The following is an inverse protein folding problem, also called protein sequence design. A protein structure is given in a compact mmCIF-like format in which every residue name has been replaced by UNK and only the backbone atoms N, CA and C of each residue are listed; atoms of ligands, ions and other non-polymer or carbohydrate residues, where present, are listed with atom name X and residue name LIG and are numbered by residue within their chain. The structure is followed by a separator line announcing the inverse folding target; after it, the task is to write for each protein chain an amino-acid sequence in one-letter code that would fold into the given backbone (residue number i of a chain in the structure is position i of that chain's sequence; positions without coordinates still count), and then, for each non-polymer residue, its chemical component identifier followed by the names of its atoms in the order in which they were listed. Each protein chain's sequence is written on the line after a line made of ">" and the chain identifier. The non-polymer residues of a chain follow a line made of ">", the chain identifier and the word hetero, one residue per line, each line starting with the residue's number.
data_IF_553497545238
#
_entry.id   IF_553497545238
#
_cell.length_a   1.000
_cell.length_b   1.000
_cell.length_c   1.000
_cell.angle_alpha   90.00
_cell.angle_beta   90.00
_cell.angle_gamma   90.00
#
_symmetry.space_group_name_H-M   'P 1'
#
loop_
_entity.id
_entity.type
_entity.pdbx_description
1 polymer ?
#
# COMPACT_ATOMS: atom_id res chain seq x y z
N UNK A 1 3.12 -70.35 5.18
CA UNK A 1 1.84 -69.44 5.08
C UNK A 1 1.93 -68.57 5.18
N UNK A 2 1.57 -67.37 4.57
CA UNK A 2 1.77 -65.89 4.73
C UNK A 2 -0.18 -65.69 5.04
N UNK A 3 0.27 -65.30 6.37
CA UNK A 3 -1.30 -64.54 6.79
C UNK A 3 -1.51 -62.93 6.53
N UNK A 4 -2.37 -62.79 5.41
CA UNK A 4 -2.89 -61.85 5.52
C UNK A 4 -3.57 -61.05 6.24
N UNK A 5 -2.86 -59.90 6.45
CA UNK A 5 -3.47 -58.74 7.52
C UNK A 5 -5.26 -58.47 6.50
N UNK A 6 -6.48 -58.45 7.02
CA UNK A 6 -7.27 -57.71 6.91
C UNK A 6 -7.28 -56.17 7.22
N UNK A 7 -7.09 -55.82 5.79
CA UNK A 7 -7.13 -54.16 5.98
C UNK A 7 -8.83 -53.72 6.67
N UNK A 8 -8.43 -52.81 7.83
CA UNK A 8 -9.62 -52.31 8.85
C UNK A 8 -10.52 -51.93 7.46
N UNK A 9 -12.03 -51.63 7.70
CA UNK A 9 -13.25 -51.04 7.17
C UNK A 9 -13.15 -49.48 7.03
N UNK A 10 -12.97 -48.64 6.36
CA UNK A 10 -12.81 -47.64 6.65
C UNK A 10 -14.30 -46.59 7.39
N UNK A 11 -14.07 -46.43 8.90
CA UNK A 11 -14.87 -45.59 9.75
C UNK A 11 -15.88 -45.06 9.34
N UNK A 12 -17.15 -45.05 9.12
CA UNK A 12 -17.92 -44.56 8.30
C UNK A 12 -18.31 -42.93 9.29
N UNK A 13 -17.23 -42.52 10.42
CA UNK A 13 -17.87 -41.39 11.16
C UNK A 13 -16.58 -40.39 10.33
N UNK A 14 -17.21 -39.27 10.13
CA UNK A 14 -16.77 -38.08 9.38
C UNK A 14 -15.88 -37.50 10.54
N UNK A 15 -15.16 -37.40 10.64
CA UNK A 15 -13.45 -36.77 11.40
C UNK A 15 -13.38 -35.26 11.19
N UNK A 16 -13.94 -34.37 11.81
CA UNK A 16 -13.33 -33.02 11.42
C UNK A 16 -11.83 -33.48 11.38
N UNK A 17 -11.42 -33.17 10.69
CA UNK A 17 -9.86 -32.69 9.96
C UNK A 17 -9.20 -31.68 10.97
N UNK A 18 -8.69 -31.78 12.47
CA UNK A 18 -8.01 -30.60 13.47
C UNK A 18 -6.94 -29.94 12.25
N UNK A 19 -7.67 -28.87 12.00
CA UNK A 19 -6.75 -27.61 11.05
C UNK A 19 -6.05 -27.33 11.45
N UNK A 20 -4.71 -27.75 11.25
CA UNK A 20 -3.41 -27.82 12.03
C UNK A 20 -2.86 -26.35 11.24
N UNK A 21 -3.24 -25.54 10.47
CA UNK A 21 -2.85 -24.81 9.89
C UNK A 21 -2.42 -23.82 11.03
N UNK A 22 -1.48 -23.16 11.13
CA UNK A 22 -0.62 -21.91 12.40
C UNK A 22 -1.34 -20.56 11.22
N UNK A 23 -1.47 -19.48 11.83
CA UNK A 23 -2.32 -17.98 11.51
C UNK A 23 -1.16 -17.71 10.41
N UNK A 24 -1.65 -16.95 9.60
CA UNK A 24 -0.26 -16.38 8.24
C UNK A 24 0.79 -15.61 8.91
N UNK A 25 0.53 -15.26 10.33
CA UNK A 25 1.26 -14.07 10.85
C UNK A 25 2.40 -14.90 11.58
N UNK A 26 2.19 -16.34 12.02
CA UNK A 26 3.03 -17.39 12.36
C UNK A 26 4.42 -17.58 11.02
N UNK A 27 3.80 -17.44 9.87
CA UNK A 27 4.26 -18.11 8.70
C UNK A 27 5.16 -16.81 8.23
N UNK A 28 4.74 -15.54 8.03
CA UNK A 28 4.92 -14.07 7.92
C UNK A 28 6.13 -13.74 8.89
N UNK A 29 7.13 -13.23 8.21
CA UNK A 29 7.96 -12.32 9.34
C UNK A 29 8.05 -10.58 8.50
N UNK A 30 6.74 -10.52 8.02
CA UNK A 30 6.65 -9.02 7.54
C UNK A 30 5.12 -9.24 6.41
N UNK A 31 4.46 -8.17 6.51
CA UNK A 31 2.83 -7.97 6.31
C UNK A 31 3.10 -7.07 4.88
N UNK A 32 4.18 -6.71 4.14
CA UNK A 32 4.40 -6.25 2.91
C UNK A 32 4.94 -7.33 2.27
N UNK A 33 4.75 -7.32 0.58
CA UNK A 33 5.23 -7.95 -0.70
C UNK A 33 6.61 -7.35 -1.06
N UNK A 34 7.35 -7.74 -1.00
CA UNK A 34 8.35 -7.37 -2.37
C UNK A 34 8.00 -7.42 -3.55
N UNK A 35 8.79 -6.48 -4.30
CA UNK A 35 8.70 -6.26 -5.78
C UNK A 35 8.72 -8.14 -6.81
N UNK A 36 9.18 -8.49 -6.36
CA UNK A 36 9.56 -10.09 -6.71
C UNK A 36 8.51 -10.81 -6.31
N UNK A 37 8.00 -10.77 -4.90
CA UNK A 37 6.70 -11.67 -5.19
C UNK A 37 5.63 -10.95 -5.55
N UNK A 38 5.53 -9.64 -6.09
CA UNK A 38 4.33 -9.10 -6.66
C UNK A 38 4.76 -9.74 -7.93
N UNK A 39 5.58 -9.57 -8.61
CA UNK A 39 5.76 -10.71 -10.36
C UNK A 39 5.42 -11.79 -9.95
N UNK A 40 5.86 -12.14 -9.07
CA UNK A 40 5.29 -13.80 -9.00
C UNK A 40 4.20 -13.90 -8.62
N UNK A 41 3.17 -13.20 -8.30
CA UNK A 41 1.99 -13.53 -7.76
C UNK A 41 0.86 -12.67 -9.43
N UNK A 42 1.83 -11.66 -9.92
CA UNK A 42 1.02 -11.50 -11.49
C UNK A 42 1.55 -12.47 -12.29
N UNK A 43 2.52 -13.05 -12.25
CA UNK A 43 2.84 -14.17 -13.19
C UNK A 43 1.68 -15.25 -13.25
N UNK A 44 1.67 -15.87 -11.82
CA UNK A 44 0.67 -16.69 -11.67
C UNK A 44 -1.02 -16.62 -11.93
N UNK A 45 -1.54 -15.40 -11.34
CA UNK A 45 -2.87 -14.48 -11.90
C UNK A 45 -2.90 -14.27 -13.08
N UNK A 46 -1.75 -14.11 -14.27
CA UNK A 46 -1.85 -14.04 -15.35
C UNK A 46 -1.94 -15.42 -16.90
N UNK A 47 -2.60 -16.49 -15.61
CA UNK A 47 -2.62 -18.07 -16.03
C UNK A 47 -4.20 -18.62 -15.75
N UNK A 48 -4.75 -17.65 -16.30
CA UNK A 48 -6.37 -17.64 -16.00
C UNK A 48 -6.86 -16.96 -17.40
N UNK A 49 -8.43 -17.37 -16.97
CA UNK A 49 -9.08 -16.87 -18.35
C UNK A 49 -8.96 -15.43 -18.75
N UNK A 50 -8.95 -14.79 -17.47
CA UNK A 50 -9.37 -13.11 -17.75
C UNK A 50 -7.14 -12.26 -17.10
N UNK A 51 -5.97 -13.48 -17.47
CA UNK A 51 -5.19 -13.00 -16.84
C UNK A 51 -4.28 -11.58 -16.89
N UNK A 52 -4.68 -11.06 -18.10
CA UNK A 52 -4.41 -9.69 -18.65
C UNK A 52 -4.87 -8.78 -17.55
N UNK A 53 -6.54 -9.29 -17.53
CA UNK A 53 -6.94 -8.22 -16.10
C UNK A 53 -6.19 -8.41 -15.16
N UNK A 54 -6.39 -9.78 -14.20
CA UNK A 54 -5.97 -9.88 -13.46
C UNK A 54 -4.40 -9.30 -12.63
N UNK A 55 -3.26 -10.04 -13.84
CA UNK A 55 -2.23 -9.42 -13.38
C UNK A 55 -1.96 -7.63 -13.54
N UNK A 56 -2.93 -7.07 -14.21
CA UNK A 56 -2.91 -5.70 -14.46
C UNK A 56 -3.49 -5.13 -13.59
N UNK A 57 -4.63 -5.82 -12.56
CA UNK A 57 -5.07 -5.17 -11.43
C UNK A 57 -4.36 -5.97 -10.05
N UNK A 58 -3.07 -6.61 -10.07
CA UNK A 58 -2.47 -7.02 -9.42
C UNK A 58 -1.33 -5.54 -9.35
N UNK A 59 -0.25 -5.40 -10.75
CA UNK A 59 -0.08 -4.01 -11.18
C UNK A 59 -0.48 -2.81 -10.65
N UNK A 60 -1.53 -2.73 -10.63
CA UNK A 60 -2.04 -1.48 -10.44
C UNK A 60 -2.10 -1.03 -8.54
N UNK A 61 -2.85 -2.31 -7.94
CA UNK A 61 -2.85 -2.25 -6.66
C UNK A 61 -1.50 -2.29 -5.34
N UNK A 62 -0.79 -3.58 -6.16
CA UNK A 62 0.71 -3.84 -5.14
C UNK A 62 2.20 -3.18 -5.92
N UNK A 63 1.96 -2.71 -7.22
CA UNK A 63 3.54 -2.47 -7.37
C UNK A 63 3.23 -0.40 -7.36
N UNK A 64 5.07 -0.02 -6.95
CA UNK A 64 4.98 1.28 -7.11
C UNK A 64 4.89 1.87 -7.99
N UNK A 65 5.17 1.01 -9.48
CA UNK A 65 5.57 1.23 -10.88
C UNK A 65 3.81 1.96 -11.47
N UNK A 66 2.95 0.53 -11.22
CA UNK A 66 1.26 0.77 -11.53
C UNK A 66 1.07 1.79 -10.87
N UNK A 67 1.28 1.75 -9.68
CA UNK A 67 0.60 3.16 -8.93
C UNK A 67 0.91 4.78 -9.45
N UNK A 68 2.28 4.31 -9.78
CA UNK A 68 3.00 5.80 -10.54
C UNK A 68 2.08 6.23 -11.55
N UNK A 69 1.91 4.75 -12.96
CA UNK A 69 1.65 5.25 -14.02
C UNK A 69 -0.29 5.38 -13.94
N UNK A 70 -0.68 5.06 -12.94
CA UNK A 70 -1.66 5.26 -12.72
C UNK A 70 -2.67 6.92 -12.57
N UNK A 71 -1.30 7.59 -11.42
CA UNK A 71 -1.39 8.93 -10.90
C UNK A 71 -1.06 9.81 -12.56
N UNK A 72 0.11 9.34 -12.63
CA UNK A 72 0.02 9.91 -14.47
C UNK A 72 -1.09 10.05 -15.11
N UNK A 73 -1.53 8.61 -15.36
CA UNK A 73 -2.73 8.92 -16.24
C UNK A 73 -3.73 9.90 -15.98
N UNK A 74 -3.98 9.97 -14.56
CA UNK A 74 -4.86 10.90 -14.10
C UNK A 74 -4.66 12.24 -14.00
N UNK A 75 -3.23 12.34 -13.53
CA UNK A 75 -3.42 14.06 -14.56
C UNK A 75 -3.45 14.10 -15.47
N UNK A 76 -3.03 13.34 -16.97
CA UNK A 76 -3.31 13.70 -18.04
C UNK A 76 -4.75 14.10 -18.28
N UNK A 77 -5.68 13.02 -17.18
CA UNK A 77 -7.57 13.62 -17.46
C UNK A 77 -7.68 14.14 -17.11
N UNK A 78 -7.01 14.63 -16.26
CA UNK A 78 -7.91 16.03 -15.19
C UNK A 78 -6.87 17.04 -16.11
N UNK A 79 -6.45 17.36 -17.31
CA UNK A 79 -5.77 17.99 -17.86
C UNK A 79 -4.59 19.16 -17.33
N UNK A 80 -4.01 18.27 -16.32
CA UNK A 80 -2.55 19.38 -15.40
C UNK A 80 -1.83 19.69 -16.94
N UNK A 81 -1.22 20.83 -16.77
CA UNK A 81 -0.33 21.51 -17.23
C UNK A 81 1.23 20.83 -17.17
N UNK A 82 1.89 19.52 -16.03
CA UNK A 82 2.85 19.04 -15.79
C UNK A 82 1.96 17.72 -15.25
N UNK A 83 3.36 16.70 -15.70
CA UNK A 83 3.77 15.96 -15.13
C UNK A 83 3.18 15.28 -13.97
N UNK A 84 2.37 14.26 -13.16
CA UNK A 84 1.69 14.34 -11.88
C UNK A 84 2.50 13.21 -11.39
N UNK A 85 3.04 12.80 -10.51
CA UNK A 85 3.28 11.52 -9.60
C UNK A 85 3.26 11.83 -8.37
N UNK A 86 3.08 10.59 -7.43
CA UNK A 86 2.58 10.17 -6.41
C UNK A 86 3.15 11.02 -5.36
N UNK A 87 4.86 11.47 -5.09
CA UNK A 87 5.18 12.07 -4.45
C UNK A 87 4.71 13.77 -4.11
N UNK A 88 3.89 13.97 -5.22
CA UNK A 88 3.72 15.87 -5.78
C UNK A 88 2.08 15.53 -4.88
N UNK A 89 1.41 14.24 -4.11
CA UNK A 89 0.33 14.17 -3.81
C UNK A 89 0.86 14.49 -2.05
N UNK A 90 2.35 13.83 -1.71
CA UNK A 90 2.52 14.20 -0.55
C UNK A 90 2.65 15.65 -0.28
N UNK A 91 3.53 16.11 -1.42
CA UNK A 91 3.69 17.45 -1.11
C UNK A 91 1.93 18.52 -1.33
N UNK A 92 1.21 18.12 -1.91
CA UNK A 92 0.23 19.08 -1.95
C UNK A 92 -0.54 18.65 -0.81
N UNK A 93 -0.81 17.51 -0.08
CA UNK A 93 -1.16 17.02 1.29
C UNK A 93 -0.46 18.38 2.34
N UNK A 94 1.11 18.17 2.32
CA UNK A 94 2.15 19.43 3.45
C UNK A 94 1.62 20.83 3.02
N UNK A 95 1.34 21.47 2.11
CA UNK A 95 1.30 22.64 1.75
C UNK A 95 -0.26 22.95 2.31
N UNK A 96 -1.46 21.98 2.19
CA UNK A 96 -2.56 22.13 2.16
C UNK A 96 -2.57 22.75 4.01
N UNK A 97 -2.48 21.13 4.37
CA UNK A 97 -2.16 21.53 6.31
C UNK A 97 -1.33 22.45 6.86
N UNK A 98 -0.53 22.93 5.65
CA UNK A 98 0.32 24.05 6.53
C UNK A 98 -0.35 25.34 6.36
N UNK A 99 -0.85 25.88 5.23
CA UNK A 99 -2.30 26.74 4.92
C UNK A 99 -2.97 26.70 5.69
N UNK A 100 -3.37 25.11 6.27
CA UNK A 100 -4.43 25.63 7.40
C UNK A 100 -3.82 25.90 8.94
N UNK A 101 -2.97 26.07 8.83
CA UNK A 101 -2.43 26.41 10.26
C UNK A 101 -1.82 25.51 10.91
N UNK A 102 -2.07 24.24 10.54
CA UNK A 102 -1.10 23.00 11.17
C UNK A 102 0.13 23.00 11.93
N UNK A 103 0.50 22.92 12.89
CA UNK A 103 1.49 23.27 14.01
C UNK A 103 2.59 22.10 12.83
N UNK A 104 3.94 23.13 12.54
CA UNK A 104 5.03 22.36 11.74
C UNK A 104 5.79 21.15 12.42
N UNK A 105 5.52 21.13 13.40
CA UNK A 105 6.29 19.70 14.16
C UNK A 105 5.10 18.43 13.87
N UNK A 106 4.38 19.26 14.57
CA UNK A 106 3.27 18.16 13.86
C UNK A 106 2.89 17.41 12.63
N UNK A 107 3.29 18.19 11.66
CA UNK A 107 3.51 18.29 10.45
C UNK A 107 4.58 17.39 9.68
N UNK A 108 5.51 17.55 10.71
CA UNK A 108 6.86 16.97 10.51
C UNK A 108 6.69 15.35 11.24
N UNK A 109 5.95 15.06 12.09
CA UNK A 109 5.62 13.93 12.43
C UNK A 109 5.01 12.59 12.06
N UNK A 110 3.96 13.72 11.45
CA UNK A 110 2.99 13.02 10.14
C UNK A 110 3.32 12.48 9.17
N UNK A 111 4.18 13.42 8.48
CA UNK A 111 4.88 13.21 7.24
C UNK A 111 5.83 12.43 7.44
N UNK A 112 6.35 12.13 8.57
CA UNK A 112 7.80 11.42 8.87
C UNK A 112 9.20 12.27 8.46
N UNK A 113 9.26 13.32 8.53
CA UNK A 113 10.21 13.83 7.72
C UNK A 113 11.26 13.94 9.01
N UNK A 114 12.56 13.56 8.85
CA UNK A 114 13.83 13.24 9.63
C UNK A 114 14.67 14.65 10.07
N UNK A 115 14.16 15.51 8.98
CA UNK A 115 14.95 16.66 8.93
C UNK A 115 13.60 18.06 8.88
N UNK A 116 13.36 18.69 9.41
CA UNK A 116 12.15 19.49 9.45
C UNK A 116 12.81 20.98 8.73
N UNK A 117 13.92 20.72 7.70
CA UNK A 117 13.59 21.83 6.64
C UNK A 117 12.83 21.41 5.47
N UNK A 118 12.36 20.43 5.48
CA UNK A 118 11.23 19.14 4.40
C UNK A 118 9.92 19.98 4.28
N UNK A 119 9.95 20.35 5.85
CA UNK A 119 8.38 20.11 6.34
C UNK A 119 8.36 21.99 6.31
N UNK A 120 9.47 22.97 6.67
CA UNK A 120 9.39 23.96 6.60
C UNK A 120 9.37 24.87 5.74
N UNK A 121 9.67 24.08 4.48
CA UNK A 121 9.04 24.69 3.08
C UNK A 121 7.73 24.46 2.90
N UNK A 122 7.06 24.31 3.38
CA UNK A 122 4.90 23.74 3.35
C UNK A 122 4.86 25.31 3.90
N UNK A 123 5.11 26.01 4.62
CA UNK A 123 4.98 27.39 5.36
C UNK A 123 4.84 28.12 4.50
N UNK A 124 6.37 28.33 3.70
CA UNK A 124 6.92 29.34 3.20
C UNK A 124 5.72 29.93 1.88
N UNK A 125 4.53 29.97 1.82
CA UNK A 125 3.87 30.30 0.53
C UNK A 125 2.16 30.57 1.98
N UNK A 126 2.50 30.42 3.02
CA UNK A 126 1.30 31.51 3.69
C UNK A 126 1.43 32.68 4.47
N UNK A 127 0.65 33.47 3.98
CA UNK A 127 0.97 34.44 3.97
C UNK A 127 -0.14 35.24 4.93
N UNK A 128 -0.94 34.72 6.09
CA UNK A 128 -1.56 34.79 7.25
C UNK A 128 -0.74 34.52 8.00
N UNK A 129 0.39 33.98 8.21
CA UNK A 129 1.20 33.64 9.26
C UNK A 129 1.34 34.38 10.68
N UNK A 130 1.30 35.70 10.32
CA UNK A 130 1.23 37.11 11.34
C UNK A 130 -0.07 37.48 11.59
N UNK A 131 -1.07 37.15 10.98
CA UNK A 131 -2.51 37.89 11.43
C UNK A 131 -2.75 37.03 12.86
N UNK A 132 -3.18 38.22 13.78
CA UNK A 132 -3.52 37.84 15.27
C UNK A 132 -2.14 37.40 15.85
N UNK A 133 -1.09 37.39 15.52
CA UNK A 133 -0.29 36.86 15.86
C UNK A 133 0.32 37.88 17.41
N UNK A 134 -0.43 38.77 17.43
CA UNK A 134 -0.25 39.78 18.38
C UNK A 134 -1.71 39.77 18.84
N UNK A 135 -2.02 39.52 20.24
CA UNK A 135 -3.20 39.92 21.14
C UNK A 135 -2.69 41.42 21.64
N UNK A 136 -3.31 42.37 21.54
CA UNK A 136 -3.21 43.60 22.42
C UNK A 136 -4.53 43.16 23.55
#
# INVERSE_FOLDING_TARGET
>A
MKTRSRGRTPTTVKRTVKRGRRPNSHYRTREYLTEREVERLMKAAGRNRYGHRDATMILLALSAVGFRRMIERLGKTAKMPFSVHPHMLRHACGFKLANDGVDTRALQHYLGHKNIQHTVRYTELRSDRFNSFWKD
#
